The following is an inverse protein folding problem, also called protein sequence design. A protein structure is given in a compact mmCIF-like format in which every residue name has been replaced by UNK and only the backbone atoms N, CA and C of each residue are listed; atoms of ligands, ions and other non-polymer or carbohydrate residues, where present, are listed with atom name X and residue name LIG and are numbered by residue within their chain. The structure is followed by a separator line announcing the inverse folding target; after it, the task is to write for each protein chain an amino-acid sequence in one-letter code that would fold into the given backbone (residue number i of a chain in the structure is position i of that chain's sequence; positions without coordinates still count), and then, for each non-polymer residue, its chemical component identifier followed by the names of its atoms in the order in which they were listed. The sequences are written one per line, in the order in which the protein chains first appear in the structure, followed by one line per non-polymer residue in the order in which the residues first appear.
data_IF_653384402034
#
_entry.id   IF_653384402034
#
_cell.length_a   1.000
_cell.length_b   1.000
_cell.length_c   1.000
_cell.angle_alpha   90.00
_cell.angle_beta   90.00
_cell.angle_gamma   90.00
#
_symmetry.space_group_name_H-M   'P 1'
#
loop_
_entity.id
_entity.type
_entity.pdbx_description
1 polymer ?
#
# COMPACT_ATOMS: atom_id res chain seq x y z
N UNK A 1 -50.55 75.64 2.37
CA UNK A 1 -49.54 74.41 2.85
C UNK A 1 -49.74 73.50 3.74
N UNK A 2 -50.10 72.19 3.65
CA UNK A 2 -50.13 71.48 4.46
C UNK A 2 -50.00 69.91 3.82
N UNK A 3 -50.65 69.48 2.86
CA UNK A 3 -50.74 68.34 2.72
C UNK A 3 -49.80 67.23 1.92
N UNK A 4 -49.02 67.60 1.00
CA UNK A 4 -48.10 66.81 0.05
C UNK A 4 -46.91 66.70 1.33
N UNK A 5 -46.59 67.26 2.43
CA UNK A 5 -45.86 66.50 3.57
C UNK A 5 -46.10 65.33 4.24
N UNK A 6 -47.76 64.99 4.60
CA UNK A 6 -47.94 64.15 5.10
C UNK A 6 -48.12 62.80 4.47
N UNK A 7 -48.27 62.77 3.21
CA UNK A 7 -48.12 61.46 2.33
C UNK A 7 -46.56 61.13 2.32
N UNK A 8 -45.49 62.08 2.31
CA UNK A 8 -44.47 61.48 1.82
C UNK A 8 -44.21 60.68 3.17
N UNK A 9 -44.31 61.83 4.52
CA UNK A 9 -43.96 61.16 5.69
C UNK A 9 -44.15 59.72 6.27
N UNK A 10 -45.93 59.49 5.22
CA UNK A 10 -46.36 57.98 5.65
C UNK A 10 -45.69 57.11 5.08
N UNK A 11 -45.06 57.47 3.58
CA UNK A 11 -44.76 56.72 2.68
C UNK A 11 -43.27 56.19 2.69
N UNK A 12 -42.59 57.15 3.45
CA UNK A 12 -41.17 56.50 4.43
C UNK A 12 -40.78 55.73 5.33
N UNK A 13 -41.77 56.22 6.44
CA UNK A 13 -42.11 55.12 7.72
C UNK A 13 -42.65 53.94 7.24
N UNK A 14 -43.50 53.50 6.04
CA UNK A 14 -43.86 52.63 5.73
C UNK A 14 -42.87 51.53 5.15
N UNK A 15 -41.55 52.00 4.32
CA UNK A 15 -40.36 51.93 3.57
C UNK A 15 -39.59 51.26 4.51
N UNK A 16 -39.18 51.93 5.84
CA UNK A 16 -38.68 51.95 6.57
C UNK A 16 -39.19 50.47 7.66
N UNK A 17 -40.30 50.35 8.06
CA UNK A 17 -40.62 49.60 8.67
C UNK A 17 -40.55 47.96 7.80
N UNK A 18 -40.43 47.83 6.69
CA UNK A 18 -40.41 46.89 5.44
C UNK A 18 -38.92 46.34 5.73
N UNK A 19 -37.70 47.43 5.53
CA UNK A 19 -36.42 47.80 5.61
C UNK A 19 -36.13 47.03 6.87
N UNK A 20 -36.86 47.22 7.83
CA UNK A 20 -36.69 46.66 9.39
C UNK A 20 -37.19 45.22 9.49
N UNK A 21 -38.12 45.00 9.01
CA UNK A 21 -38.92 43.85 9.03
C UNK A 21 -37.86 42.75 8.46
N UNK A 22 -37.46 43.57 6.84
CA UNK A 22 -36.57 42.17 6.06
C UNK A 22 -35.32 41.79 7.00
N UNK A 23 -34.94 43.24 7.78
CA UNK A 23 -33.09 43.14 8.08
C UNK A 23 -33.63 41.93 9.51
N UNK A 24 -34.23 41.81 10.12
CA UNK A 24 -34.62 41.14 11.31
C UNK A 24 -34.86 39.76 11.16
N UNK A 25 -35.89 39.42 9.87
CA UNK A 25 -35.94 38.50 9.20
C UNK A 25 -34.62 37.58 8.87
N UNK A 26 -33.57 38.47 7.91
CA UNK A 26 -32.38 37.84 7.25
C UNK A 26 -31.46 37.65 8.65
N UNK A 27 -31.63 38.41 10.05
CA UNK A 27 -30.72 37.75 10.72
C UNK A 27 -31.06 36.32 11.63
N UNK A 28 -32.82 36.26 11.67
CA UNK A 28 -33.21 34.85 12.27
C UNK A 28 -32.97 33.95 10.91
N UNK A 29 -32.91 34.25 9.65
CA UNK A 29 -32.30 32.87 8.70
C UNK A 29 -30.92 32.94 8.71
N UNK A 30 -29.93 33.99 9.12
CA UNK A 30 -28.51 33.26 9.44
C UNK A 30 -28.37 32.83 10.76
N UNK A 31 -29.07 33.10 11.54
CA UNK A 31 -28.97 32.50 12.97
C UNK A 31 -29.67 30.74 12.89
N UNK A 32 -30.74 30.65 12.07
CA UNK A 32 -30.74 29.41 12.06
C UNK A 32 -30.20 28.57 10.67
N UNK A 33 -29.15 28.87 10.62
CA UNK A 33 -28.14 28.10 10.07
C UNK A 33 -27.25 26.81 10.49
N UNK A 34 -27.79 25.93 10.26
CA UNK A 34 -26.83 24.82 10.76
C UNK A 34 -25.24 24.94 10.78
N UNK A 35 -24.80 24.78 11.53
CA UNK A 35 -23.32 24.83 11.79
C UNK A 35 -22.59 23.81 10.89
N UNK A 36 -21.90 24.37 10.02
CA UNK A 36 -21.04 23.39 9.38
C UNK A 36 -19.46 22.66 9.91
N UNK A 37 -19.29 21.64 9.65
CA UNK A 37 -17.63 20.92 10.12
C UNK A 37 -17.35 22.14 10.24
N UNK A 38 -17.00 23.03 9.02
CA UNK A 38 -16.39 24.03 8.95
C UNK A 38 -16.16 25.13 9.71
N UNK A 39 -17.29 25.43 10.22
CA UNK A 39 -17.80 26.54 11.33
C UNK A 39 -17.32 26.30 12.46
N UNK A 40 -17.31 25.18 12.81
CA UNK A 40 -16.49 24.33 14.02
C UNK A 40 -14.85 24.28 13.79
N UNK A 41 -14.17 25.13 13.16
CA UNK A 41 -13.01 24.80 12.77
C UNK A 41 -12.12 23.66 12.14
N UNK A 42 -13.11 22.46 11.80
CA UNK A 42 -12.48 21.37 11.20
C UNK A 42 -12.30 21.86 9.74
N UNK A 43 -11.04 21.22 9.20
CA UNK A 43 -10.39 21.08 8.02
C UNK A 43 -11.25 19.94 7.26
N UNK A 44 -12.40 20.92 6.56
CA UNK A 44 -13.00 19.55 5.33
C UNK A 44 -12.29 19.17 4.18
N UNK A 45 -11.66 19.91 4.06
CA UNK A 45 -10.32 19.36 2.93
C UNK A 45 -9.98 18.09 3.04
N UNK A 46 -8.72 18.41 3.79
CA UNK A 46 -8.13 17.24 5.24
C UNK A 46 -9.25 16.22 4.76
N UNK A 47 -10.31 16.19 5.37
CA UNK A 47 -11.56 15.08 5.82
C UNK A 47 -11.59 14.77 4.67
N UNK A 48 -12.39 15.78 3.62
CA UNK A 48 -12.60 15.04 2.29
C UNK A 48 -11.62 14.59 1.71
N UNK A 49 -10.41 14.56 1.97
CA UNK A 49 -9.21 14.17 1.05
C UNK A 49 -9.36 12.51 1.98
N UNK A 50 -9.28 12.40 2.93
CA UNK A 50 -9.23 11.09 3.93
C UNK A 50 -10.31 10.71 3.53
N UNK A 51 -11.58 11.17 2.92
CA UNK A 51 -12.94 10.19 2.77
C UNK A 51 -12.82 9.54 1.37
N UNK A 52 -12.24 10.44 0.56
CA UNK A 52 -12.08 10.43 -1.17
C UNK A 52 -10.99 9.32 -0.76
N UNK A 53 -9.80 9.25 0.01
CA UNK A 53 -9.12 8.16 -0.11
C UNK A 53 -9.37 6.83 0.61
N UNK A 54 -10.03 6.97 1.89
CA UNK A 54 -10.92 5.67 1.99
C UNK A 54 -12.18 4.91 0.86
N UNK A 55 -12.79 5.50 0.26
CA UNK A 55 -14.10 5.40 -0.71
C UNK A 55 -13.10 5.03 -1.87
N UNK A 56 -11.95 5.42 -2.10
CA UNK A 56 -11.83 4.87 -4.24
C UNK A 56 -10.64 3.33 -3.74
N UNK A 57 -9.70 3.26 -2.68
CA UNK A 57 -9.12 1.93 -2.57
C UNK A 57 -9.14 0.97 -1.48
N UNK A 58 -10.54 0.69 -1.66
CA UNK A 58 -11.13 -0.92 -1.04
C UNK A 58 -10.66 -2.08 -1.72
N UNK A 59 -9.21 -2.50 -1.86
CA UNK A 59 -8.73 -3.64 -1.82
C UNK A 59 -9.32 -4.86 -0.97
N UNK A 60 -9.70 -6.20 -1.45
CA UNK A 60 -10.11 -7.21 -0.52
C UNK A 60 -8.83 -7.86 -0.55
N UNK A 61 -9.32 -8.52 0.66
CA UNK A 61 -8.39 -9.37 1.33
C UNK A 61 -7.78 -10.51 0.80
N UNK A 62 -8.79 -10.88 -0.14
CA UNK A 62 -8.52 -12.06 -1.53
C UNK A 62 -8.20 -11.39 -2.49
N UNK A 63 -8.22 -9.81 -2.78
CA UNK A 63 -7.17 -9.70 -3.74
C UNK A 63 -5.72 -9.08 -3.73
N UNK A 64 -5.96 -8.87 -2.22
CA UNK A 64 -4.48 -8.71 -1.76
C UNK A 64 -3.50 -9.82 -2.13
N UNK A 65 -4.30 -11.09 -1.10
CA UNK A 65 -3.43 -12.40 -1.29
C UNK A 65 -3.00 -12.90 -2.43
N UNK A 66 -4.69 -12.69 -3.52
CA UNK A 66 -4.02 -13.29 -5.29
C UNK A 66 -2.62 -12.28 -5.49
N UNK A 67 -2.38 -11.02 -5.39
CA UNK A 67 -1.89 -10.14 -6.00
C UNK A 67 -0.40 -10.80 -5.60
N UNK A 68 0.00 -10.71 -4.29
CA UNK A 68 0.91 -10.69 -3.45
C UNK A 68 1.56 -12.05 -3.60
N UNK A 69 0.56 -13.57 -4.09
CA UNK A 69 1.19 -14.71 -4.60
C UNK A 69 1.33 -14.30 -6.06
N UNK A 70 0.83 -14.00 -6.98
CA UNK A 70 1.39 -13.43 -8.63
C UNK A 70 2.92 -13.08 -8.23
N UNK A 71 2.67 -11.54 -7.66
CA UNK A 71 3.96 -11.26 -7.62
C UNK A 71 5.06 -11.92 -7.26
N UNK A 72 4.57 -12.23 -5.90
CA UNK A 72 5.56 -13.14 -5.14
C UNK A 72 6.46 -14.65 -6.26
N UNK A 73 5.75 -14.53 -7.03
CA UNK A 73 5.74 -15.45 -8.07
C UNK A 73 6.61 -14.91 -9.16
N UNK A 74 6.36 -14.28 -9.37
CA UNK A 74 7.24 -13.71 -10.89
C UNK A 74 8.21 -12.91 -10.39
N UNK A 75 8.57 -12.27 -8.97
CA UNK A 75 9.32 -11.88 -8.30
C UNK A 75 10.49 -13.30 -8.39
N UNK A 76 10.28 -14.15 -7.50
CA UNK A 76 11.27 -15.37 -7.38
C UNK A 76 11.72 -16.35 -8.38
N UNK A 77 10.53 -16.08 -9.79
CA UNK A 77 10.97 -16.89 -11.17
C UNK A 77 12.03 -15.75 -11.60
N UNK A 78 11.92 -14.37 -11.41
CA UNK A 78 12.93 -13.28 -12.12
C UNK A 78 14.22 -13.53 -11.49
N UNK A 79 14.23 -13.50 -9.92
CA UNK A 79 15.54 -13.47 -9.08
C UNK A 79 16.11 -14.72 -9.68
N UNK A 80 15.35 -16.41 -9.08
CA UNK A 80 16.15 -17.24 -9.80
C UNK A 80 16.69 -17.57 -10.82
N UNK A 81 16.14 -17.00 -12.08
CA UNK A 81 17.19 -16.50 -13.44
C UNK A 81 18.61 -15.64 -13.33
N UNK A 82 18.05 -14.28 -12.62
CA UNK A 82 19.54 -13.82 -12.17
C UNK A 82 20.86 -14.55 -11.25
N UNK A 83 20.18 -15.22 -10.29
CA UNK A 83 21.06 -16.19 -9.75
C UNK A 83 21.33 -17.50 -10.89
N UNK A 84 21.01 -17.83 -11.30
CA UNK A 84 21.07 -19.09 -12.26
C UNK A 84 22.17 -18.28 -13.65
N UNK A 85 22.07 -17.38 -13.85
CA UNK A 85 22.93 -16.50 -14.79
C UNK A 85 24.36 -16.20 -13.80
N UNK A 86 23.83 -15.73 -12.62
CA UNK A 86 25.27 -15.34 -12.01
C UNK A 86 25.71 -16.10 -12.00
N UNK A 87 25.53 -17.39 -11.50
CA UNK A 87 26.03 -19.12 -10.95
C UNK A 87 26.84 -19.88 -12.47
N UNK A 88 26.25 -19.69 -13.43
CA UNK A 88 26.52 -19.89 -14.52
C UNK A 88 27.57 -19.02 -15.49
N UNK A 89 27.78 -17.89 -15.45
CA UNK A 89 28.48 -17.24 -16.47
C UNK A 89 28.93 -16.75 -15.60
N UNK A 90 29.49 -16.72 -13.79
CA UNK A 90 30.23 -16.04 -13.81
C UNK A 90 30.11 -14.85 -13.11
N UNK A 91 29.81 -14.41 -11.46
CA UNK A 91 31.50 -13.17 -11.29
C UNK A 91 32.70 -14.29 -10.91
N UNK A 92 33.55 -13.78 -11.36
CA UNK A 92 34.55 -14.70 -11.72
C UNK A 92 35.73 -15.28 -10.86
N UNK A 93 35.15 -15.06 -9.38
CA UNK A 93 35.84 -15.18 -8.48
C UNK A 93 34.87 -16.16 -7.38
N UNK A 94 33.72 -16.38 -7.21
CA UNK A 94 32.90 -16.90 -6.44
C UNK A 94 32.16 -18.05 -6.70
N UNK A 95 33.00 -19.16 -6.51
CA UNK A 95 31.75 -20.57 -6.59
C UNK A 95 31.01 -20.53 -5.23
N UNK A 96 29.73 -20.33 -5.65
CA UNK A 96 28.89 -20.69 -4.59
C UNK A 96 28.61 -21.87 -4.39
N UNK A 97 29.33 -22.92 -3.42
CA UNK A 97 29.56 -24.23 -3.24
C UNK A 97 28.96 -25.02 -2.36
N UNK A 98 27.93 -24.32 -1.69
CA UNK A 98 27.09 -24.48 -0.08
C UNK A 98 26.08 -23.49 -0.15
N UNK A 99 24.41 -23.78 0.32
CA UNK A 99 24.07 -22.67 1.01
C UNK A 99 24.46 -21.27 1.99
N UNK A 100 25.86 -21.48 2.86
CA UNK A 100 26.72 -20.40 3.65
C UNK A 100 26.73 -19.21 2.69
N UNK A 101 26.91 -19.74 1.37
CA UNK A 101 27.30 -18.78 0.73
C UNK A 101 26.45 -17.59 -0.32
N UNK A 102 24.65 -18.27 0.36
CA UNK A 102 23.75 -17.46 -0.36
C UNK A 102 23.32 -15.93 0.08
N UNK A 103 24.55 -15.62 1.41
CA UNK A 103 24.44 -14.14 1.48
C UNK A 103 25.37 -13.78 0.54
N UNK A 104 26.42 -14.17 -0.43
CA UNK A 104 27.39 -13.50 -1.23
C UNK A 104 26.24 -13.87 -2.72
N UNK A 105 25.46 -13.75 -3.08
CA UNK A 105 24.40 -13.74 -3.93
C UNK A 105 23.30 -12.33 -3.57
N UNK A 106 23.29 -11.81 -2.24
CA UNK A 106 22.51 -11.02 -1.98
C UNK A 106 23.24 -9.63 -2.63
N UNK A 107 24.54 -9.26 -3.11
CA UNK A 107 25.14 -7.55 -3.66
C UNK A 107 24.55 -7.50 -5.12
N UNK A 108 23.42 -8.67 -5.68
CA UNK A 108 23.49 -7.93 -7.36
C UNK A 108 22.41 -7.67 -7.01
N UNK A 109 23.10 -6.72 -7.60
CA UNK A 109 22.31 -5.41 -7.92
C UNK A 109 21.13 -5.61 -8.91
N UNK A 110 20.93 -7.01 -9.91
CA UNK A 110 19.61 -7.13 -10.17
C UNK A 110 18.35 -7.35 -8.80
N UNK A 111 19.00 -8.37 -8.22
CA UNK A 111 17.71 -8.15 -7.06
C UNK A 111 17.30 -7.19 -6.42
N UNK A 112 18.25 -5.91 -5.86
CA UNK A 112 17.95 -4.90 -5.45
C UNK A 112 17.13 -4.23 -6.38
N UNK A 113 17.32 -3.91 -7.28
CA UNK A 113 17.03 -3.26 -8.47
C UNK A 113 15.08 -4.14 -8.75
N UNK A 114 14.95 -5.54 -8.01
CA UNK A 114 14.09 -6.11 -8.39
C UNK A 114 13.05 -5.31 -7.05
N UNK A 115 13.79 -5.53 -5.79
CA UNK A 115 13.14 -5.05 -4.67
C UNK A 115 12.82 -3.89 -4.71
N UNK A 116 13.55 -2.66 -5.18
CA UNK A 116 12.67 -1.57 -5.51
C UNK A 116 11.90 -1.00 -6.26
N UNK A 117 12.13 -2.03 -7.22
CA UNK A 117 10.23 -1.80 -8.26
C UNK A 117 9.45 -2.26 -7.96
N UNK A 118 9.26 -3.41 -7.58
CA UNK A 118 8.40 -4.18 -6.79
C UNK A 118 8.10 -3.50 -5.04
N UNK A 119 8.56 -2.41 -4.78
CA UNK A 119 8.48 -1.78 -3.49
C UNK A 119 8.68 -3.26 -2.43
N UNK A 120 9.59 -4.05 -2.60
CA UNK A 120 9.43 -5.19 -1.52
C UNK A 120 10.60 -5.11 -1.08
N UNK A 121 10.57 -6.05 0.32
CA UNK A 121 12.04 -6.81 1.03
C UNK A 121 12.06 -8.22 0.52
N UNK A 122 13.28 -8.17 0.21
CA UNK A 122 13.87 -9.99 -0.60
C UNK A 122 14.46 -10.07 0.81
N UNK A 123 14.72 -11.43 1.36
CA UNK A 123 15.71 -11.74 2.46
C UNK A 123 15.78 -13.37 1.97
N UNK A 124 17.24 -13.32 1.88
CA UNK A 124 17.41 -14.96 1.48
C UNK A 124 18.17 -15.53 2.54
N UNK A 125 17.42 -16.61 2.75
CA UNK A 125 17.75 -17.76 4.26
C UNK A 125 18.21 -19.09 4.17
N UNK A 126 19.41 -19.04 4.69
CA UNK A 126 20.23 -20.01 4.28
C UNK A 126 19.17 -21.58 5.32
N UNK A 127 19.78 -22.14 4.77
CA UNK A 127 19.30 -23.70 5.45
C UNK A 127 20.35 -24.12 6.38
N UNK A 128 21.85 -23.81 6.06
CA UNK A 128 23.04 -23.75 6.65
C UNK A 128 22.66 -23.15 8.48
N UNK A 129 22.06 -21.76 8.22
CA UNK A 129 21.97 -21.34 9.84
C UNK A 129 22.21 -22.23 10.94
N UNK A 130 23.01 -21.85 11.86
CA UNK A 130 23.20 -22.91 13.13
C UNK A 130 22.22 -21.95 13.77
N UNK A 131 21.66 -20.80 14.23
CA UNK A 131 20.34 -20.37 14.62
C UNK A 131 19.30 -19.71 14.12
N UNK A 132 17.95 -19.65 14.75
CA UNK A 132 17.08 -19.24 13.56
C UNK A 132 16.72 -17.59 14.48
N UNK A 133 17.46 -17.11 15.01
CA UNK A 133 17.40 -15.73 16.48
C UNK A 133 16.59 -14.66 15.34
N UNK A 134 16.83 -14.85 14.09
CA UNK A 134 16.24 -13.23 13.25
C UNK A 134 15.08 -13.71 12.13
N UNK A 135 14.75 -14.69 12.43
CA UNK A 135 13.72 -15.34 11.27
C UNK A 135 12.37 -15.00 11.99
N UNK A 136 11.02 -14.55 11.28
CA UNK A 136 9.87 -14.65 11.92
C UNK A 136 9.18 -15.86 11.58
N UNK A 137 8.14 -16.17 12.65
CA UNK A 137 8.24 -17.53 13.06
C UNK A 137 7.63 -18.04 11.98
N UNK A 138 7.09 -17.51 10.90
CA UNK A 138 6.87 -18.46 9.68
C UNK A 138 7.48 -19.07 8.78
N UNK A 139 8.76 -17.98 8.68
CA UNK A 139 9.93 -18.10 7.69
C UNK A 139 10.99 -19.83 8.60
N UNK A 140 11.13 -19.53 9.85
CA UNK A 140 11.74 -20.42 11.12
C UNK A 140 10.90 -21.55 10.65
N UNK A 141 9.62 -21.94 10.37
CA UNK A 141 8.70 -23.04 10.45
C UNK A 141 9.02 -23.66 9.37
N UNK A 142 8.92 -23.38 8.17
CA UNK A 142 9.45 -23.61 6.83
C UNK A 142 10.47 -23.71 6.67
N UNK A 143 11.91 -22.96 7.12
CA UNK A 143 13.19 -23.42 7.34
C UNK A 143 13.66 -25.11 8.06
N UNK A 144 12.54 -25.21 9.57
CA UNK A 144 12.91 -26.11 10.10
C UNK A 144 12.35 -26.93 8.96
N UNK A 145 11.07 -27.21 8.49
CA UNK A 145 10.10 -28.17 7.37
C UNK A 145 11.16 -28.81 6.32
N UNK A 146 12.38 -27.57 5.71
CA UNK A 146 13.52 -27.94 4.73
C UNK A 146 14.57 -28.91 5.20
N UNK A 147 14.78 -28.65 6.50
CA UNK A 147 16.09 -29.03 6.78
C UNK A 147 15.66 -30.46 7.50
N UNK A 148 14.94 -31.10 7.63
CA UNK A 148 13.86 -32.32 8.02
C UNK A 148 14.12 -32.87 6.79
N UNK A 149 14.28 -33.11 5.35
CA UNK A 149 14.34 -33.22 4.29
C UNK A 149 12.60 -33.81 4.30
N UNK A 150 11.76 -32.88 4.68
CA UNK A 150 10.45 -32.79 4.13
C UNK A 150 10.43 -32.40 2.22
N UNK A 151 9.67 -32.63 1.66
CA UNK A 151 9.66 -32.49 0.31
C UNK A 151 9.81 -31.08 -0.23
N UNK A 152 10.36 -30.38 -1.40
CA UNK A 152 10.29 -29.54 -1.86
C UNK A 152 9.28 -28.51 -1.79
N UNK A 153 9.40 -27.39 -1.07
CA UNK A 153 8.15 -26.75 -0.39
C UNK A 153 7.68 -25.70 -1.56
N UNK A 154 6.52 -26.14 -1.65
CA UNK A 154 5.81 -24.74 -3.45
C UNK A 154 5.73 -23.57 -2.58
N UNK A 155 6.26 -22.82 -3.73
CA UNK A 155 5.58 -21.07 -2.95
C UNK A 155 4.89 -20.82 -2.45
N UNK A 156 4.65 -20.04 -1.05
CA UNK A 156 3.78 -20.04 0.00
C UNK A 156 3.69 -18.20 0.12
N UNK A 157 2.66 -17.77 0.39
CA UNK A 157 2.02 -16.88 0.84
C UNK A 157 1.50 -17.05 2.48
N UNK A 158 2.45 -16.09 3.40
CA UNK A 158 1.62 -16.36 4.66
C UNK A 158 1.15 -14.86 5.38
N UNK A 159 0.42 -14.66 6.13
CA UNK A 159 0.29 -13.56 6.81
C UNK A 159 0.52 -12.69 7.78
N UNK A 160 1.10 -12.27 8.48
CA UNK A 160 2.38 -12.30 9.78
C UNK A 160 1.29 -11.06 10.00
N UNK A 161 0.23 -11.29 10.98
CA UNK A 161 -0.84 -10.28 11.64
C UNK A 161 0.05 -9.32 12.41
N UNK A 162 1.06 -9.73 13.45
CA UNK A 162 1.69 -8.38 14.11
C UNK A 162 2.16 -7.35 13.32
N UNK A 163 2.80 -7.28 12.05
CA UNK A 163 3.35 -6.76 11.19
C UNK A 163 2.43 -5.83 10.09
N UNK A 164 1.16 -6.30 10.03
CA UNK A 164 0.36 -6.24 8.86
C UNK A 164 1.39 -6.51 7.48
N UNK A 165 1.87 -7.53 7.21
CA UNK A 165 2.81 -7.82 6.21
C UNK A 165 2.34 -9.02 5.55
N UNK A 166 2.55 -9.24 3.93
CA UNK A 166 2.52 -10.36 3.54
C UNK A 166 3.77 -11.13 3.52
N UNK A 167 4.04 -12.00 3.98
CA UNK A 167 5.51 -12.81 3.61
C UNK A 167 5.11 -13.87 2.23
N UNK A 168 5.55 -14.21 1.10
CA UNK A 168 5.95 -14.98 0.63
C UNK A 168 7.22 -15.49 0.22
N UNK A 169 7.32 -17.08 0.66
CA UNK A 169 8.20 -17.98 0.80
C UNK A 169 8.41 -18.72 -0.66
N UNK A 170 9.30 -18.68 -0.61
CA UNK A 170 9.69 -19.86 -1.60
C UNK A 170 11.54 -20.11 -1.91
N UNK A 171 11.43 -21.36 -2.15
CA UNK A 171 12.89 -22.32 -2.05
C UNK A 171 13.74 -21.49 -3.55
N UNK A 172 14.90 -22.11 -3.08
CA UNK A 172 15.94 -21.74 -4.35
C UNK A 172 16.53 -22.83 -4.41
N UNK A 173 16.69 -22.71 -5.50
CA UNK A 173 17.34 -24.29 -6.40
C UNK A 173 18.48 -23.81 -7.05
N UNK A 174 20.02 -24.20 -6.54
CA UNK A 174 20.96 -24.36 -7.27
C UNK A 174 21.42 -25.59 -7.70
N UNK A 175 22.76 -25.95 -8.58
CA UNK A 175 22.84 -27.01 -8.55
C UNK A 175 23.81 -27.64 -7.36
N UNK A 176 24.21 -26.95 -6.75
CA UNK A 176 24.57 -27.86 -5.62
C UNK A 176 24.19 -27.52 -4.39
N UNK A 177 22.70 -26.48 -4.31
CA UNK A 177 22.99 -25.50 -2.77
C UNK A 177 21.01 -25.40 -2.68
N UNK A 178 20.65 -25.80 -1.83
CA UNK A 178 18.78 -25.05 -1.52
C UNK A 178 19.24 -24.34 -0.61
N UNK A 179 18.39 -23.55 -0.55
CA UNK A 179 18.09 -21.85 -0.10
C UNK A 179 16.60 -21.66 0.01
N UNK A 180 15.97 -20.68 0.72
CA UNK A 180 14.79 -19.61 0.55
C UNK A 180 14.98 -18.05 0.62
N UNK A 181 14.01 -17.82 -0.16
CA UNK A 181 14.04 -16.60 -0.17
C UNK A 181 12.58 -16.10 0.43
N UNK A 182 12.35 -15.16 1.91
CA UNK A 182 11.58 -14.51 1.89
C UNK A 182 11.17 -13.01 1.36
N UNK A 183 9.68 -12.96 0.75
CA UNK A 183 9.46 -11.65 0.34
C UNK A 183 8.49 -10.85 1.15
N UNK A 184 9.24 -9.87 1.50
CA UNK A 184 8.26 -9.01 2.29
C UNK A 184 7.13 -7.67 1.52
N UNK A 185 5.87 -8.11 1.67
CA UNK A 185 5.03 -7.24 0.90
C UNK A 185 3.77 -6.43 2.38
N UNK A 186 5.07 -5.20 2.04
CA UNK A 186 3.91 -4.21 3.03
C UNK A 186 2.82 -3.67 2.38
N UNK A 187 1.79 -4.11 3.56
CA UNK A 187 0.20 -3.73 2.60
C UNK A 187 -0.50 -2.68 2.17
N UNK A 188 0.50 -1.46 2.47
CA UNK A 188 -0.04 0.33 2.10
C UNK A 188 0.56 -0.16 0.48
N UNK A 189 2.02 -0.33 0.34
CA UNK A 189 2.81 -0.68 -0.63
C UNK A 189 1.77 -1.18 -1.96
N UNK A 190 1.71 -2.51 -1.55
CA UNK A 190 0.84 -3.32 -2.30
C UNK A 190 -0.40 -2.31 -2.62
N UNK A 191 -0.85 -2.20 -1.59
CA UNK A 191 -2.19 -1.48 -2.00
C UNK A 191 -2.29 -0.13 -2.97
N UNK A 192 -1.48 0.40 -2.63
CA UNK A 192 -1.03 1.69 -4.08
C UNK A 192 -0.78 1.11 -5.27
N UNK A 193 0.13 0.23 -5.44
CA UNK A 193 0.37 -0.94 -6.68
C UNK A 193 -0.81 -1.39 -7.41
N UNK A 194 -1.49 -2.08 -6.81
CA UNK A 194 -2.95 -2.37 -7.25
C UNK A 194 -4.04 -1.39 -7.80
N UNK A 195 -3.98 -0.59 -7.39
CA UNK A 195 -4.63 0.79 -7.47
C UNK A 195 -4.33 1.60 -8.89
N UNK A 196 -2.41 1.33 -8.58
CA UNK A 196 -2.03 1.93 -9.82
C UNK A 196 -2.14 0.89 -11.31
N UNK A 197 -2.15 -0.41 -11.11
CA UNK A 197 -2.09 -1.72 -12.12
C UNK A 197 -3.66 -1.37 -12.65
N UNK A 198 -4.58 -0.87 -11.44
CA UNK A 198 -6.23 -0.81 -12.19
C UNK A 198 -6.26 0.42 -13.07
N UNK A 199 -5.93 1.68 -12.64
CA UNK A 199 -6.18 2.69 -13.40
C UNK A 199 -5.31 2.67 -14.55
N UNK A 200 -4.27 1.94 -15.24
CA UNK A 200 -3.33 1.38 -15.99
C UNK A 200 -4.14 0.92 -16.89
N UNK A 201 -4.91 -0.08 -16.46
CA UNK A 201 -5.62 -1.17 -17.27
C UNK A 201 -6.94 -0.29 -17.97
N UNK A 202 -7.28 0.69 -16.63
CA UNK A 202 -8.66 1.21 -17.73
C UNK A 202 -8.27 2.12 -18.74
N UNK A 203 -6.80 3.25 -18.96
CA UNK A 203 -6.29 3.66 -19.44
C UNK A 203 -6.15 3.18 -20.75
N UNK A 204 -5.38 1.60 -20.82
CA UNK A 204 -5.27 1.02 -22.24
C UNK A 204 -6.49 0.32 -22.66
N UNK A 205 -7.86 0.40 -21.82
CA UNK A 205 -9.37 -0.25 -22.59
C UNK A 205 -9.99 0.60 -22.85
N UNK A 206 -9.41 2.15 -22.93
CA UNK A 206 -9.97 3.36 -23.51
C UNK A 206 -9.19 4.18 -24.86
N UNK A 207 -7.97 3.50 -25.53
CA UNK A 207 -7.34 4.02 -26.10
C UNK A 207 -7.36 2.90 -27.18
#
# INVERSE_FOLDING_TARGET
MTLKNLVFQTYIFKHAWHAIFFAIVFMCLEGCRNRTLKDYGHDVGAIKNEVKSRKIHRVSETEYQQWTANKGLEISRIAQKYLNRAYNKGLETNKVSSAKEFSKLLPLANIDSLAKVYKVDIQPISFERKQVDDLYPVEADYWKKYKSGGTALKPTTEYVENRRKRVFIAPIYLKVAVGMWSIHFDRQNVIQQIVKEREQKKKKRKS
#
